data_IF_832103216819
#
_entry.id   IF_832103216819
#
_cell.length_a   1.000
_cell.length_b   1.000
_cell.length_c   1.000
_cell.angle_alpha   90.00
_cell.angle_beta   90.00
_cell.angle_gamma   90.00
#
_symmetry.space_group_name_H-M   'P 1'
#
loop_
_entity.id
_entity.type
_entity.pdbx_description
1 polymer ?
#
# COMPACT_ATOMS: atom_id res chain seq x y z
N UNK A 1 8.74 -53.05 4.89
CA UNK A 1 7.21 -52.74 4.83
C UNK A 1 6.68 -51.98 5.72
N UNK A 2 6.96 -51.45 6.88
CA UNK A 2 6.30 -50.45 7.80
C UNK A 2 6.25 -48.77 7.27
N UNK A 3 7.31 -48.45 6.42
CA UNK A 3 7.81 -47.41 5.34
C UNK A 3 6.45 -46.85 4.52
N UNK A 4 6.56 -48.26 3.97
CA UNK A 4 4.90 -48.32 2.92
C UNK A 4 4.00 -48.00 3.14
N UNK A 5 3.32 -49.17 4.48
CA UNK A 5 2.19 -48.75 5.11
C UNK A 5 1.77 -47.05 5.46
N UNK A 6 2.69 -46.58 6.61
CA UNK A 6 2.22 -45.23 6.90
C UNK A 6 2.12 -44.26 6.12
N UNK A 7 3.19 -44.38 4.86
CA UNK A 7 3.26 -43.22 4.08
C UNK A 7 1.69 -43.73 3.03
N UNK A 8 1.32 -44.74 2.68
CA UNK A 8 -0.09 -45.36 1.95
C UNK A 8 -1.16 -44.58 2.78
N UNK A 9 -1.00 -44.75 4.07
CA UNK A 9 -2.10 -43.94 4.72
C UNK A 9 -2.22 -42.66 4.94
N UNK A 10 -0.97 -41.93 5.10
CA UNK A 10 -0.83 -40.33 5.03
C UNK A 10 -1.40 -40.08 3.15
N UNK A 11 -0.78 -40.67 2.22
CA UNK A 11 -1.31 -40.16 0.94
C UNK A 11 -2.68 -40.55 0.68
N UNK A 12 -3.74 -42.01 0.96
CA UNK A 12 -4.93 -41.63 1.12
C UNK A 12 -5.68 -40.56 2.20
N UNK A 13 -4.84 -40.36 3.16
CA UNK A 13 -5.78 -39.23 4.12
C UNK A 13 -5.72 -38.26 3.25
N UNK A 14 -4.71 -37.88 2.27
CA UNK A 14 -5.11 -36.49 1.51
C UNK A 14 -5.89 -36.48 0.44
N UNK A 15 -6.11 -37.92 -0.03
CA UNK A 15 -7.14 -37.77 -1.42
C UNK A 15 -8.41 -37.65 -0.52
N UNK A 16 -8.67 -38.64 0.50
CA UNK A 16 -10.10 -38.30 1.21
C UNK A 16 -10.25 -37.27 1.56
N UNK A 17 -9.45 -36.10 2.03
CA UNK A 17 -9.48 -34.71 2.55
C UNK A 17 -10.25 -34.04 1.86
N UNK A 18 -9.48 -34.50 0.04
CA UNK A 18 -10.19 -33.50 -1.09
C UNK A 18 -11.52 -34.22 -1.72
N UNK A 19 -11.85 -35.47 -1.65
CA UNK A 19 -13.13 -36.08 -1.20
C UNK A 19 -14.04 -35.47 -0.50
N UNK A 20 -13.73 -35.59 0.78
CA UNK A 20 -14.86 -34.49 1.95
C UNK A 20 -14.66 -33.41 2.10
N UNK A 21 -13.62 -32.46 0.70
CA UNK A 21 -14.16 -30.91 1.11
C UNK A 21 -13.31 -30.76 2.18
N UNK A 22 -12.38 -31.21 3.10
CA UNK A 22 -11.97 -30.75 4.51
C UNK A 22 -10.78 -30.36 4.82
N UNK A 23 -10.23 -30.48 3.43
CA UNK A 23 -8.65 -30.40 3.06
C UNK A 23 -8.51 -29.15 3.77
N UNK A 24 -7.39 -28.41 4.76
CA UNK A 24 -6.94 -27.34 4.66
C UNK A 24 -5.31 -27.03 3.98
N UNK A 25 -4.62 -27.45 4.54
CA UNK A 25 -2.97 -27.68 3.66
C UNK A 25 -1.94 -28.89 3.88
N UNK A 26 -0.77 -28.87 3.01
CA UNK A 26 0.25 -29.90 3.74
C UNK A 26 1.35 -28.94 3.88
N UNK A 27 1.77 -29.28 4.94
CA UNK A 27 3.30 -28.92 5.31
C UNK A 27 4.62 -29.80 5.63
N UNK A 28 5.43 -29.80 4.78
CA UNK A 28 6.50 -30.75 4.60
C UNK A 28 7.99 -30.19 5.17
N UNK A 29 8.25 -30.50 6.25
CA UNK A 29 9.60 -30.16 7.46
C UNK A 29 10.71 -30.70 7.39
N UNK A 30 11.57 -30.57 8.00
CA UNK A 30 12.55 -31.01 8.39
C UNK A 30 13.39 -31.72 7.25
N UNK A 31 13.46 -31.22 5.73
CA UNK A 31 14.13 -31.63 4.93
C UNK A 31 15.75 -32.29 5.10
N UNK A 32 16.24 -33.30 4.78
CA UNK A 32 17.26 -33.75 4.94
C UNK A 32 17.66 -34.15 3.39
N UNK A 33 17.14 -34.22 2.17
CA UNK A 33 17.48 -34.64 1.11
C UNK A 33 19.36 -33.44 0.30
N UNK A 34 19.18 -33.70 -1.11
CA UNK A 34 20.09 -33.20 -1.89
C UNK A 34 19.86 -31.42 -2.21
N UNK A 35 18.49 -31.33 -1.92
CA UNK A 35 18.62 -29.67 -2.68
C UNK A 35 18.90 -28.63 -1.54
N UNK A 36 19.51 -27.98 -2.09
CA UNK A 36 20.66 -27.30 -1.30
C UNK A 36 20.00 -25.94 -0.63
N UNK A 37 19.95 -25.73 0.73
CA UNK A 37 19.11 -24.51 1.14
C UNK A 37 17.43 -24.69 1.42
N UNK A 38 16.81 -25.73 0.66
CA UNK A 38 15.60 -25.92 0.82
C UNK A 38 15.27 -26.59 2.36
N UNK A 39 14.14 -26.22 2.79
CA UNK A 39 14.11 -26.04 3.86
C UNK A 39 12.98 -26.66 4.43
N UNK A 40 11.56 -25.90 3.78
CA UNK A 40 9.77 -26.53 3.85
C UNK A 40 9.56 -26.78 2.51
N UNK A 41 8.51 -26.96 2.02
CA UNK A 41 7.64 -26.87 1.11
C UNK A 41 5.68 -27.59 1.67
N UNK A 42 5.38 -25.50 1.60
CA UNK A 42 3.82 -25.84 1.81
C UNK A 42 3.17 -25.74 0.77
N UNK A 43 2.09 -26.48 0.75
CA UNK A 43 0.93 -26.86 -0.30
C UNK A 43 -0.96 -26.49 0.20
N UNK A 44 -1.38 -25.76 -0.51
CA UNK A 44 -2.63 -25.18 -0.45
C UNK A 44 -3.18 -25.40 -1.72
N UNK A 45 -4.55 -25.97 -1.37
CA UNK A 45 -5.65 -26.17 -2.35
C UNK A 45 -6.03 -24.43 -3.35
N UNK A 46 -5.68 -24.22 -4.48
CA UNK A 46 -6.10 -22.87 -5.38
C UNK A 46 -6.63 -23.44 -6.31
N UNK A 47 -7.72 -22.97 -7.14
CA UNK A 47 -8.31 -22.32 -8.32
C UNK A 47 -7.55 -21.45 -9.46
N UNK A 48 -6.88 -22.30 -10.70
CA UNK A 48 -6.48 -21.59 -11.31
C UNK A 48 -7.17 -21.46 -12.67
N UNK A 49 -7.26 -20.45 -13.30
CA UNK A 49 -8.16 -20.55 -14.85
C UNK A 49 -9.55 -21.71 -14.98
N UNK A 50 -9.82 -21.97 -13.51
CA UNK A 50 -11.55 -22.23 -13.49
C UNK A 50 -10.78 -24.17 -12.95
N UNK A 51 -9.52 -24.44 -13.01
CA UNK A 51 -9.13 -25.63 -12.68
C UNK A 51 -8.52 -25.98 -11.40
N UNK A 52 -9.06 -26.97 -10.55
CA UNK A 52 -8.37 -27.44 -8.91
C UNK A 52 -7.05 -27.82 -9.27
N UNK A 53 -6.07 -27.11 -8.49
CA UNK A 53 -4.47 -26.90 -8.47
C UNK A 53 -4.31 -27.23 -7.25
N UNK A 54 -2.80 -27.67 -6.67
CA UNK A 54 -2.31 -27.57 -5.83
C UNK A 54 -1.13 -26.51 -5.80
N UNK A 55 -0.91 -25.62 -5.01
CA UNK A 55 0.33 -24.42 -5.15
C UNK A 55 1.08 -25.55 -3.99
N UNK A 56 2.25 -25.23 -4.37
CA UNK A 56 4.01 -25.65 -3.49
C UNK A 56 4.51 -24.39 -3.49
N UNK A 57 4.38 -24.02 -2.25
CA UNK A 57 5.89 -22.94 -1.89
C UNK A 57 6.80 -23.25 -1.22
N UNK A 58 8.06 -23.30 -2.39
CA UNK A 58 9.31 -24.05 -1.78
C UNK A 58 9.65 -22.94 -0.77
N UNK A 59 10.13 -22.86 0.70
CA UNK A 59 10.72 -22.14 1.38
C UNK A 59 12.76 -22.53 1.08
N UNK A 60 13.03 -21.70 0.73
CA UNK A 60 14.43 -21.97 0.83
C UNK A 60 15.04 -20.71 2.01
N UNK A 61 16.37 -21.11 1.75
CA UNK A 61 17.09 -20.00 3.26
C UNK A 61 16.93 -18.33 3.04
N UNK A 62 16.88 -17.91 1.76
CA UNK A 62 16.30 -16.58 1.11
C UNK A 62 15.73 -16.17 0.47
N UNK A 63 14.41 -16.99 -0.67
CA UNK A 63 13.84 -16.83 -1.30
C UNK A 63 12.58 -17.96 -1.22
N UNK A 64 11.41 -17.72 -1.88
CA UNK A 64 10.33 -18.49 -2.20
C UNK A 64 10.19 -19.12 -3.49
N UNK A 65 9.93 -20.21 -3.90
CA UNK A 65 9.11 -20.55 -5.20
C UNK A 65 8.20 -20.94 -4.86
N UNK A 66 7.33 -20.20 -5.74
CA UNK A 66 6.06 -21.08 -6.34
C UNK A 66 5.55 -22.07 -7.65
N UNK A 67 5.11 -22.91 -7.43
CA UNK A 67 4.66 -24.08 -8.68
C UNK A 67 3.28 -24.30 -8.48
N UNK A 68 2.38 -24.31 -9.53
CA UNK A 68 1.11 -25.39 -8.75
C UNK A 68 1.27 -26.42 -10.23
N UNK A 69 0.59 -27.53 -9.40
CA UNK A 69 0.81 -28.75 -10.43
C UNK A 69 -1.08 -29.24 -10.04
N UNK A 70 -1.65 -29.98 -11.07
CA UNK A 70 -2.85 -30.34 -11.25
C UNK A 70 -2.94 -32.08 -9.50
N UNK A 71 -3.99 -32.20 -9.12
CA UNK A 71 -4.07 -32.97 -7.87
C UNK A 71 -3.75 -34.30 -8.09
N UNK A 72 -3.53 -34.81 -8.97
CA UNK A 72 -3.32 -36.10 -9.36
C UNK A 72 -1.98 -35.90 -9.24
N UNK A 73 -1.04 -35.07 -10.13
CA UNK A 73 0.22 -34.96 -9.84
C UNK A 73 1.32 -34.73 -8.59
N UNK A 74 0.44 -33.28 -8.01
CA UNK A 74 0.71 -33.05 -6.86
C UNK A 74 0.56 -33.84 -5.24
N UNK A 75 0.35 -35.17 -5.47
CA UNK A 75 -0.32 -36.18 -3.76
C UNK A 75 0.95 -36.92 -4.88
N UNK A 76 1.36 -37.39 -5.80
CA UNK A 76 2.30 -37.80 -6.32
C UNK A 76 3.66 -37.64 -6.03
N UNK A 77 3.71 -36.44 -5.87
CA UNK A 77 5.03 -35.13 -5.42
C UNK A 77 5.20 -35.30 -4.05
N UNK A 78 4.09 -35.31 -3.19
CA UNK A 78 4.53 -35.32 -1.79
C UNK A 78 4.50 -36.54 -1.51
N UNK A 79 4.04 -37.64 -2.01
CA UNK A 79 4.88 -39.20 -1.53
C UNK A 79 6.30 -39.45 -2.07
N UNK A 80 6.71 -38.72 -3.10
CA UNK A 80 8.31 -38.20 -3.86
C UNK A 80 9.26 -37.81 -2.62
N UNK A 81 8.24 -36.67 -2.57
CA UNK A 81 9.26 -35.42 -0.91
C UNK A 81 9.55 -36.42 0.17
N UNK A 82 8.26 -37.04 0.62
CA UNK A 82 8.26 -37.80 1.84
C UNK A 82 9.34 -39.00 2.03
N UNK A 83 9.63 -39.67 0.28
CA UNK A 83 10.39 -40.85 0.54
C UNK A 83 12.01 -40.39 0.12
N UNK A 84 12.04 -39.06 -0.40
CA UNK A 84 13.81 -38.68 -0.69
C UNK A 84 14.50 -37.68 -0.19
N UNK A 85 13.64 -36.85 1.10
CA UNK A 85 14.38 -35.74 1.86
C UNK A 85 13.20 -35.55 3.20
N UNK A 86 11.96 -35.03 2.75
CA UNK A 86 11.07 -34.98 3.97
C UNK A 86 10.81 -35.54 4.98
N UNK A 87 11.81 -35.24 6.43
CA UNK A 87 11.03 -36.34 8.01
C UNK A 87 10.04 -36.16 8.36
N UNK A 88 9.20 -35.31 7.65
CA UNK A 88 7.81 -34.71 8.43
C UNK A 88 6.77 -34.14 7.64
N UNK A 89 5.76 -34.31 7.47
CA UNK A 89 4.26 -34.02 6.64
C UNK A 89 3.71 -34.20 7.94
N UNK A 90 2.64 -32.93 7.07
CA UNK A 90 1.55 -32.70 8.26
C UNK A 90 0.44 -32.12 7.05
N UNK A 91 -0.29 -33.04 7.43
CA UNK A 91 -2.13 -32.07 6.63
C UNK A 91 -2.53 -32.31 7.59
N UNK A 92 -3.16 -31.26 7.11
CA UNK A 92 -4.21 -30.50 8.14
C UNK A 92 -5.67 -30.81 7.41
N UNK A 93 -6.67 -30.95 7.81
CA UNK A 93 -8.10 -30.86 8.07
C UNK A 93 -8.81 -29.80 9.14
N UNK A 94 -9.88 -29.72 8.44
CA UNK A 94 -10.83 -29.04 9.74
C UNK A 94 -11.16 -30.06 10.65
N UNK A 95 -11.18 -31.51 10.59
CA UNK A 95 -11.55 -32.54 11.56
C UNK A 95 -10.14 -32.85 12.34
N UNK A 96 -9.04 -33.34 11.72
CA UNK A 96 -7.59 -33.42 12.67
C UNK A 96 -6.90 -33.03 11.94
N UNK A 97 -5.43 -32.39 12.35
CA UNK A 97 -4.19 -32.72 12.07
C UNK A 97 -3.47 -34.27 12.16
N UNK A 98 -2.76 -34.59 10.28
CA UNK A 98 -2.46 -35.53 10.65
C UNK A 98 -0.81 -35.84 10.30
N UNK A 99 -0.10 -36.32 11.31
CA UNK A 99 1.25 -36.21 11.30
C UNK A 99 2.04 -37.51 10.49
N UNK A 100 2.65 -37.49 9.87
CA UNK A 100 3.61 -38.35 9.10
C UNK A 100 5.21 -38.06 10.06
N UNK A 101 5.83 -38.77 11.00
CA UNK A 101 7.26 -38.49 10.88
C UNK A 101 7.84 -39.73 11.23
N UNK A 102 9.21 -39.38 10.16
CA UNK A 102 10.05 -40.29 10.25
C UNK A 102 11.43 -39.62 11.69
N UNK A 103 11.66 -41.09 12.31
CA UNK A 103 12.50 -40.72 13.41
C UNK A 103 13.82 -40.66 13.39
N UNK A 104 14.50 -40.25 13.92
CA UNK A 104 16.32 -40.56 13.88
C UNK A 104 16.62 -42.20 14.11
N UNK A 105 15.99 -42.80 14.56
CA UNK A 105 15.92 -44.21 14.49
C UNK A 105 15.19 -44.97 12.97
N UNK A 106 15.01 -44.17 12.30
CA UNK A 106 13.79 -44.58 11.26
C UNK A 106 13.07 -45.40 10.89
N UNK A 107 12.45 -45.17 12.59
CA UNK A 107 11.27 -45.53 12.70
C UNK A 107 10.32 -44.75 12.19
N UNK A 108 9.11 -44.83 11.11
CA UNK A 108 7.95 -43.97 10.77
C UNK A 108 6.69 -44.01 12.07
N UNK A 109 5.98 -43.21 12.23
CA UNK A 109 5.25 -42.59 13.27
C UNK A 109 4.00 -41.84 12.65
N UNK A 110 2.75 -42.08 12.21
CA UNK A 110 2.27 -41.54 12.36
C UNK A 110 0.78 -41.00 13.55
N UNK A 111 0.56 -39.61 13.67
CA UNK A 111 0.16 -39.35 15.00
C UNK A 111 -1.27 -38.34 14.38
N UNK A 112 -2.86 -38.88 15.19
CA UNK A 112 -2.99 -37.76 15.02
C UNK A 112 -3.55 -36.76 15.78
N UNK A 113 -3.77 -35.57 15.65
CA UNK A 113 -3.65 -34.24 16.33
C UNK A 113 -5.36 -33.72 16.33
N UNK A 114 -6.04 -33.34 17.36
CA UNK A 114 -6.46 -32.33 17.23
C UNK A 114 -6.44 -30.95 15.84
N UNK A 115 -7.93 -30.73 15.52
CA UNK A 115 -7.90 -29.82 14.13
C UNK A 115 -7.02 -28.44 14.47
N UNK A 116 -6.00 -27.98 13.89
CA UNK A 116 -5.92 -26.50 13.91
C UNK A 116 -6.49 -25.50 13.55
N UNK A 117 -7.42 -26.10 12.59
CA UNK A 117 -7.85 -25.23 11.99
C UNK A 117 -9.55 -25.68 11.33
N UNK A 118 -10.24 -24.83 11.86
CA UNK A 118 -11.83 -25.57 11.92
C UNK A 118 -12.65 -25.46 10.12
N UNK A 119 -11.90 -24.10 9.54
CA UNK A 119 -12.20 -23.38 8.50
C UNK A 119 -11.94 -23.96 7.38
N UNK A 120 -12.51 -24.42 6.13
CA UNK A 120 -11.67 -24.70 5.23
C UNK A 120 -11.03 -23.65 4.48
N UNK A 121 -9.89 -23.53 4.02
CA UNK A 121 -9.19 -22.19 3.65
C UNK A 121 -9.72 -21.93 1.82
N UNK A 122 -10.34 -20.78 1.44
CA UNK A 122 -11.00 -20.75 0.05
C UNK A 122 -9.82 -21.09 -0.99
N UNK A 123 -9.98 -21.81 -1.90
CA UNK A 123 -9.21 -21.60 -3.24
C UNK A 123 -8.35 -20.86 -4.10
N UNK A 124 -9.50 -19.65 -4.07
CA UNK A 124 -9.78 -18.29 -5.00
C UNK A 124 -8.44 -18.13 -4.75
N UNK A 125 -7.89 -17.86 -6.13
CA UNK A 125 -6.46 -17.08 -6.35
C UNK A 125 -6.48 -15.25 -6.23
N UNK A 126 -7.52 -15.30 -6.66
CA UNK A 126 -8.15 -13.91 -6.40
C UNK A 126 -8.06 -14.20 -4.90
N UNK A 127 -7.32 -14.05 -3.38
CA UNK A 127 -7.66 -13.51 -2.69
C UNK A 127 -8.01 -12.19 -3.47
N UNK A 128 -9.65 -11.90 -2.91
CA UNK A 128 -10.02 -10.59 -2.89
C UNK A 128 -9.45 -9.73 -1.77
N UNK A 129 -8.79 -8.87 -2.60
CA UNK A 129 -7.96 -7.87 -1.86
C UNK A 129 -8.50 -7.08 -0.91
N UNK A 130 -9.02 -7.16 0.43
CA UNK A 130 -10.03 -6.65 1.06
C UNK A 130 -10.11 -5.40 1.01
N UNK A 131 -10.76 -5.18 -0.21
CA UNK A 131 -11.11 -3.81 -0.45
C UNK A 131 -11.97 -2.93 0.31
N UNK A 132 -11.20 -1.53 0.98
CA UNK A 132 -12.04 -0.76 2.34
C UNK A 132 -12.86 -0.17 1.33
N UNK A 133 -12.83 -0.06 -0.28
CA UNK A 133 -13.73 0.92 -0.51
C UNK A 133 -14.81 -0.56 -1.13
N UNK A 134 -16.02 -0.76 -0.97
CA UNK A 134 -16.40 -1.81 -2.08
C UNK A 134 -17.42 -0.68 -3.25
N UNK A 135 -17.38 -2.00 -4.46
CA UNK A 135 -18.14 -1.21 -5.81
C UNK A 135 -19.37 -0.97 -5.58
N UNK A 136 -20.16 -1.97 -4.69
CA UNK A 136 -21.53 -2.17 -4.50
C UNK A 136 -21.86 -0.84 -3.37
N UNK A 137 -23.14 -0.92 -3.89
CA UNK A 137 -23.89 0.03 -3.18
C UNK A 137 -23.54 2.02 -3.12
N UNK A 138 -22.29 1.83 -3.98
CA UNK A 138 -22.03 2.94 -3.48
C UNK A 138 -22.03 4.26 -4.83
N UNK A 139 -23.51 5.06 -4.63
CA UNK A 139 -24.07 6.22 -5.39
C UNK A 139 -23.07 6.80 -6.21
N UNK A 140 -22.01 7.54 -5.48
CA UNK A 140 -20.93 7.89 -5.96
C UNK A 140 -20.30 7.66 -7.11
N UNK A 141 -19.86 6.10 -6.75
CA UNK A 141 -19.15 5.19 -7.88
C UNK A 141 -19.45 5.46 -9.28
N UNK A 142 -20.85 5.20 -8.90
CA UNK A 142 -21.55 5.25 -10.50
C UNK A 142 -21.23 6.54 -11.15
N UNK A 143 -21.89 7.68 -10.13
CA UNK A 143 -21.81 9.13 -10.52
C UNK A 143 -20.91 9.11 -11.26
N UNK A 144 -19.93 9.04 -10.88
CA UNK A 144 -18.22 9.40 -11.14
C UNK A 144 -18.06 8.47 -12.30
N UNK A 145 -18.84 7.59 -12.61
CA UNK A 145 -18.87 6.57 -14.35
C UNK A 145 -17.75 5.83 -13.77
N UNK A 146 -17.46 4.91 -12.74
CA UNK A 146 -16.46 3.99 -12.48
C UNK A 146 -17.31 2.14 -12.24
N UNK A 147 -18.65 2.15 -12.05
CA UNK A 147 -19.34 1.19 -11.52
C UNK A 147 -20.70 1.36 -12.70
N UNK A 148 -21.62 0.64 -13.07
CA UNK A 148 -22.93 0.69 -13.63
C UNK A 148 -23.83 0.97 -12.31
N UNK A 149 -25.10 0.46 -12.66
CA UNK A 149 -25.93 0.82 -11.60
C UNK A 149 -26.64 -0.51 -10.58
N UNK A 150 -25.71 -1.79 -10.77
CA UNK A 150 -25.80 -3.06 -10.45
C UNK A 150 -24.32 -2.77 -9.13
N UNK A 151 -23.86 -2.05 -9.59
CA UNK A 151 -22.00 -1.88 -8.49
C UNK A 151 -21.08 -2.68 -9.28
N UNK A 152 -21.14 -2.54 -10.56
CA UNK A 152 -20.03 -3.91 -11.16
C UNK A 152 -18.88 -2.62 -12.17
N UNK A 153 -17.85 -2.53 -11.70
CA UNK A 153 -16.48 -1.55 -12.46
C UNK A 153 -17.20 -1.94 -13.72
N UNK A 154 -16.63 -0.94 -14.45
CA UNK A 154 -16.29 -1.01 -15.62
C UNK A 154 -14.99 -1.45 -16.69
N UNK A 155 -14.95 -1.81 -17.49
CA UNK A 155 -13.86 -2.77 -17.95
C UNK A 155 -12.77 -1.57 -17.85
N UNK A 156 -12.71 -0.47 -18.27
CA UNK A 156 -12.37 0.81 -18.85
C UNK A 156 -11.97 1.70 -17.36
N UNK A 157 -12.80 1.40 -16.48
CA UNK A 157 -12.50 1.83 -15.14
C UNK A 157 -11.68 1.07 -14.31
N UNK A 158 -11.09 -0.20 -14.38
CA UNK A 158 -10.53 -1.05 -13.18
C UNK A 158 -9.39 -0.22 -12.99
N UNK A 159 -8.42 0.01 -13.78
CA UNK A 159 -7.12 0.53 -13.21
C UNK A 159 -7.89 1.64 -11.74
N UNK A 160 -8.49 3.09 -12.58
CA UNK A 160 -9.28 3.86 -11.65
C UNK A 160 -8.97 3.28 -10.13
N UNK A 161 -10.18 2.07 -10.68
CA UNK A 161 -10.55 1.81 -8.88
C UNK A 161 -9.65 0.77 -7.85
N UNK A 162 -8.84 0.15 -8.71
CA UNK A 162 -7.84 0.09 -8.08
C UNK A 162 -7.02 1.02 -7.15
N UNK A 163 -6.31 1.86 -8.23
CA UNK A 163 -6.06 3.28 -8.15
C UNK A 163 -6.63 3.90 -6.14
N UNK A 164 -8.19 3.79 -6.75
CA UNK A 164 -8.86 4.76 -5.65
C UNK A 164 -8.56 3.50 -4.40
N UNK A 165 -8.77 2.41 -4.38
CA UNK A 165 -8.05 1.39 -3.52
C UNK A 165 -7.19 0.90 -2.51
N UNK A 166 -6.38 1.32 -3.34
CA UNK A 166 -5.09 0.98 -3.11
C UNK A 166 -4.45 2.64 -2.01
N UNK A 167 -4.77 3.71 -2.67
CA UNK A 167 -5.05 5.39 -1.74
C UNK A 167 -5.40 4.76 -0.84
N UNK A 168 -6.84 4.21 -0.53
CA UNK A 168 -7.31 4.20 0.90
C UNK A 168 -6.64 3.32 1.88
N UNK A 169 -5.97 2.27 0.86
CA UNK A 169 -5.07 1.51 1.95
C UNK A 169 -4.25 2.44 2.43
N UNK A 170 -3.44 2.75 1.31
CA UNK A 170 -1.91 4.17 2.15
C UNK A 170 -2.36 4.62 3.21
N UNK A 171 -3.83 5.38 2.99
CA UNK A 171 -4.23 6.53 3.94
C UNK A 171 -5.04 6.10 5.29
N UNK A 172 -5.53 4.49 5.15
CA UNK A 172 -5.91 3.74 6.55
C UNK A 172 -4.88 3.62 7.02
N UNK A 173 -3.75 2.93 6.67
CA UNK A 173 -2.51 3.19 7.36
C UNK A 173 -2.13 4.84 8.60
N UNK A 174 -1.98 5.58 7.33
CA UNK A 174 -1.71 6.81 8.28
C UNK A 174 -2.65 7.42 9.19
N UNK A 175 -3.39 6.95 9.01
CA UNK A 175 -5.10 7.52 9.65
C UNK A 175 -4.94 6.61 10.92
N UNK A 176 -4.28 5.46 10.92
CA UNK A 176 -4.64 4.90 12.28
C UNK A 176 -2.76 5.52 13.54
N UNK A 177 -2.05 6.17 12.95
CA UNK A 177 -1.19 6.86 13.29
C UNK A 177 -1.83 7.61 14.32
N UNK A 178 -2.69 8.56 14.05
CA UNK A 178 -3.16 9.92 14.60
C UNK A 178 -3.82 9.49 15.80
N UNK A 179 -3.86 10.38 16.20
CA UNK A 179 -4.88 10.20 18.07
C UNK A 179 -6.19 9.73 18.00
N UNK A 180 -6.61 9.42 18.79
CA UNK A 180 -8.32 8.81 18.04
C UNK A 180 -9.40 9.91 18.65
N UNK A 181 -10.26 10.54 17.72
CA UNK A 181 -11.13 11.22 17.76
C UNK A 181 -10.81 12.42 17.17
N UNK A 182 -9.47 12.63 16.46
CA UNK A 182 -9.09 14.08 16.08
C UNK A 182 -9.26 14.31 14.64
N UNK A 183 -10.01 13.59 14.43
CA UNK A 183 -9.85 13.83 12.66
C UNK A 183 -11.10 14.26 12.41
N UNK A 184 -11.53 15.51 12.65
CA UNK A 184 -12.60 16.81 12.74
C UNK A 184 -12.99 16.99 10.76
N UNK A 185 -11.99 17.68 10.54
CA UNK A 185 -11.73 18.55 9.36
C UNK A 185 -10.32 18.41 8.57
N UNK A 186 -10.84 17.35 7.24
CA UNK A 186 -10.34 17.44 5.69
C UNK A 186 -10.31 18.43 4.64
N UNK A 187 -9.21 18.61 4.22
CA UNK A 187 -8.95 19.39 3.61
C UNK A 187 -8.24 18.82 2.34
N UNK A 188 -8.63 18.58 1.20
CA UNK A 188 -8.12 18.63 -0.34
C UNK A 188 -7.98 19.17 -1.34
N UNK A 189 -7.06 19.65 -1.60
CA UNK A 189 -6.21 20.76 -2.31
C UNK A 189 -5.69 20.27 -4.07
N UNK A 190 -6.60 20.89 -4.51
CA UNK A 190 -6.47 20.33 -5.96
C UNK A 190 -7.11 19.13 -6.10
N UNK A 191 -8.57 19.00 -5.76
CA UNK A 191 -8.93 18.14 -5.76
C UNK A 191 -9.92 17.32 -6.97
N UNK A 192 -9.62 18.14 -8.05
CA UNK A 192 -9.67 17.86 -9.53
C UNK A 192 -11.69 17.29 -9.61
N UNK A 193 -11.89 15.76 -9.80
CA UNK A 193 -12.47 15.66 -10.03
C UNK A 193 -13.54 14.74 -8.49
N UNK A 194 -12.73 14.66 -7.56
CA UNK A 194 -13.25 14.15 -6.62
C UNK A 194 -12.84 13.03 -6.37
N UNK A 195 -12.27 11.89 -7.05
CA UNK A 195 -12.94 10.50 -6.98
C UNK A 195 -11.51 9.52 -5.56
N UNK A 196 -10.51 10.68 -5.29
CA UNK A 196 -10.11 10.53 -4.29
C UNK A 196 -10.58 11.04 -2.84
N UNK A 197 -11.15 12.20 -3.02
CA UNK A 197 -11.66 12.98 -1.81
C UNK A 197 -13.18 12.10 -1.14
N UNK A 198 -13.85 11.53 -2.15
CA UNK A 198 -14.99 10.64 -2.27
C UNK A 198 -14.84 9.61 -1.64
N UNK A 199 -14.10 8.85 -2.07
CA UNK A 199 -13.40 7.13 -1.63
C UNK A 199 -12.98 7.68 -0.02
N UNK A 200 -12.02 8.66 0.45
CA UNK A 200 -11.78 9.11 1.83
C UNK A 200 -12.79 9.23 2.47
N UNK A 201 -14.25 9.64 1.94
CA UNK A 201 -14.82 10.65 2.76
C UNK A 201 -15.79 9.47 2.99
N UNK A 202 -16.33 8.14 2.17
CA UNK A 202 -16.87 6.76 2.31
C UNK A 202 -16.15 6.26 3.20
N UNK A 203 -14.71 6.33 3.60
CA UNK A 203 -13.97 5.49 4.00
C UNK A 203 -13.85 6.19 5.68
N UNK A 204 -13.86 7.49 6.03
CA UNK A 204 -13.88 7.93 6.83
C UNK A 204 -15.21 7.82 7.62
N UNK A 205 -16.66 7.79 6.90
CA UNK A 205 -18.01 7.75 7.44
C UNK A 205 -18.12 6.32 7.63
N UNK A 206 -18.01 5.46 6.36
CA UNK A 206 -18.89 4.49 6.32
C UNK A 206 -18.11 3.04 7.25
N UNK A 207 -16.53 3.30 7.05
CA UNK A 207 -15.82 2.15 7.69
C UNK A 207 -15.42 2.67 9.07
N UNK A 208 -15.05 4.00 9.25
CA UNK A 208 -14.39 4.54 10.37
C UNK A 208 -15.51 5.26 11.47
N UNK A 209 -16.74 5.08 10.72
CA UNK A 209 -17.71 5.65 11.11
C UNK A 209 -17.34 7.66 12.68
N UNK A 210 -16.47 8.13 11.46
CA UNK A 210 -16.26 9.59 11.76
C UNK A 210 -17.50 10.67 11.61
N UNK A 211 -17.36 11.11 12.41
CA UNK A 211 -18.39 12.49 11.93
C UNK A 211 -17.49 13.63 11.55
N UNK A 212 -16.47 13.63 10.63
CA UNK A 212 -15.48 14.49 9.63
C UNK A 212 -16.07 15.38 8.48
N UNK A 213 -15.90 16.54 8.40
CA UNK A 213 -16.06 17.28 7.35
C UNK A 213 -14.69 17.25 6.51
N UNK A 214 -15.13 17.11 5.49
CA UNK A 214 -14.12 16.83 4.32
C UNK A 214 -14.53 17.80 3.17
N UNK A 215 -13.54 19.14 2.92
CA UNK A 215 -13.97 19.93 1.76
C UNK A 215 -13.05 19.65 0.64
N UNK A 216 -13.10 19.32 -0.39
CA UNK A 216 -12.38 19.82 -1.41
C UNK A 216 -11.84 20.87 -2.26
N UNK A 217 -10.95 21.54 -2.55
CA UNK A 217 -10.43 22.90 -3.28
C UNK A 217 -10.34 22.81 -4.46
N UNK A 218 -11.11 23.21 -5.44
CA UNK A 218 -10.49 23.10 -7.06
C UNK A 218 -10.59 24.11 -7.46
N UNK A 219 -9.77 24.72 -8.48
CA UNK A 219 -10.03 26.05 -9.03
C UNK A 219 -11.33 26.72 -9.77
N UNK A 220 -11.30 25.30 -11.02
CA UNK A 220 -12.18 24.79 -11.67
C UNK A 220 -14.07 24.90 -11.19
N UNK A 221 -14.83 26.29 -11.50
CA UNK A 221 -16.60 26.38 -10.93
C UNK A 221 -17.08 24.89 -11.89
N UNK A 222 -16.87 24.41 -13.07
CA UNK A 222 -17.15 23.50 -13.24
C UNK A 222 -17.23 21.89 -12.93
N UNK A 223 -16.01 21.97 -12.42
CA UNK A 223 -15.55 20.56 -11.66
C UNK A 223 -15.95 20.74 -9.96
N UNK A 224 -16.22 21.89 -9.35
CA UNK A 224 -16.64 22.39 -8.07
C UNK A 224 -18.18 21.66 -8.01
N UNK A 225 -19.11 21.99 -9.12
CA UNK A 225 -20.67 22.12 -9.32
C UNK A 225 -20.87 20.74 -9.85
N UNK A 226 -19.96 19.62 -10.70
CA UNK A 226 -19.97 18.44 -10.77
C UNK A 226 -19.92 18.00 -9.63
N UNK A 227 -18.55 18.22 -8.73
CA UNK A 227 -18.64 17.17 -7.23
C UNK A 227 -19.56 17.31 -6.47
N UNK A 228 -20.09 18.42 -6.34
CA UNK A 228 -21.15 19.12 -5.08
C UNK A 228 -22.05 18.68 -5.63
N UNK A 229 -22.59 18.20 -7.28
CA UNK A 229 -24.13 17.41 -7.40
C UNK A 229 -23.73 15.86 -7.13
N UNK A 230 -22.99 15.42 -7.08
CA UNK A 230 -22.24 14.02 -6.81
C UNK A 230 -22.79 13.42 -5.61
N UNK A 231 -21.90 14.79 -4.52
CA UNK A 231 -21.76 14.58 -2.95
C UNK A 231 -23.35 14.52 -2.43
N UNK A 232 -24.57 15.58 -3.57
CA UNK A 232 -25.60 15.53 -2.81
C UNK A 232 -26.19 14.41 -3.17
N UNK A 233 -26.13 13.79 -4.36
CA UNK A 233 -26.88 12.53 -5.03
C UNK A 233 -26.59 11.24 -4.06
N UNK A 234 -25.07 11.46 -3.39
CA UNK A 234 -24.69 10.44 -3.02
C UNK A 234 -25.58 10.90 -0.97
N UNK A 235 -25.80 11.65 -0.92
CA UNK A 235 -26.28 12.21 0.42
C UNK A 235 -25.17 12.79 1.47
N UNK A 236 -24.06 12.71 1.00
CA UNK A 236 -22.94 13.30 1.63
C UNK A 236 -23.07 14.40 2.34
N UNK A 237 -23.41 14.76 3.37
CA UNK A 237 -23.61 16.06 3.66
C UNK A 237 -23.01 16.52 4.58
N UNK A 238 -22.00 16.15 4.50
CA UNK A 238 -20.32 16.53 5.44
C UNK A 238 -19.02 16.54 4.16
N UNK A 239 -19.72 16.38 3.12
CA UNK A 239 -18.61 16.78 1.60
C UNK A 239 -19.07 17.90 0.95
N UNK A 240 -18.25 18.84 0.66
CA UNK A 240 -18.08 19.32 0.11
C UNK A 240 -17.46 20.41 -0.51
N UNK A 241 -17.42 20.77 -2.20
CA UNK A 241 -16.21 21.20 -2.84
C UNK A 241 -16.53 22.66 -2.81
N UNK A 242 -15.36 23.26 -2.66
CA UNK A 242 -15.45 25.22 -2.70
C UNK A 242 -14.44 25.73 -4.36
N UNK A 243 -14.80 26.52 -4.80
CA UNK A 243 -14.40 27.24 -5.88
C UNK A 243 -12.97 28.00 -4.83
N UNK A 244 -11.63 27.72 -5.32
CA UNK A 244 -10.43 28.32 -5.00
C UNK A 244 -9.30 27.97 -4.97
N UNK A 245 -7.99 28.94 -4.84
CA UNK A 245 -7.09 27.81 -5.30
C UNK A 245 -6.50 28.27 -3.35
N UNK A 246 -5.37 27.08 -3.99
CA UNK A 246 -4.31 26.78 -2.82
C UNK A 246 -3.90 27.66 -1.84
N UNK A 247 -3.24 29.01 -2.19
CA UNK A 247 -3.12 29.56 -1.41
C UNK A 247 -4.17 30.74 -0.81
N UNK A 248 -4.94 31.08 -1.57
CA UNK A 248 -6.46 31.75 -1.25
C UNK A 248 -7.09 31.18 0.08
N UNK A 249 -6.84 29.29 0.24
CA UNK A 249 -7.99 28.73 1.08
C UNK A 249 -7.67 29.33 2.44
N UNK A 250 -8.68 29.06 3.02
CA UNK A 250 -8.05 29.30 5.08
C UNK A 250 -8.29 27.83 5.53
N UNK A 251 -7.12 27.32 5.87
CA UNK A 251 -6.97 25.99 6.25
C UNK A 251 -6.95 25.91 7.98
N UNK A 252 -7.41 27.00 8.64
CA UNK A 252 -8.13 26.92 9.84
C UNK A 252 -8.64 25.64 10.60
N UNK A 253 -7.88 25.04 11.28
CA UNK A 253 -8.54 23.85 12.06
C UNK A 253 -8.66 22.54 11.41
N UNK A 254 -8.23 22.98 10.06
CA UNK A 254 -7.53 21.22 9.14
C UNK A 254 -6.71 20.14 10.03
N UNK A 255 -7.25 19.13 10.36
CA UNK A 255 -6.50 17.83 10.78
C UNK A 255 -5.97 17.15 10.02
N UNK A 256 -6.26 17.10 8.63
CA UNK A 256 -5.59 16.20 7.70
C UNK A 256 -5.56 16.87 6.10
N UNK A 257 -4.40 17.39 6.33
CA UNK A 257 -4.51 18.18 4.79
C UNK A 257 -3.85 17.30 3.40
N UNK A 258 -4.37 17.23 2.31
CA UNK A 258 -3.91 16.30 1.09
C UNK A 258 -3.77 17.19 0.31
N UNK A 259 -2.78 16.81 -1.00
CA UNK A 259 -2.66 17.70 -1.60
C UNK A 259 -1.87 16.95 -2.93
N UNK A 260 -2.76 15.83 -3.74
CA UNK A 260 -1.97 15.34 -5.49
C UNK A 260 -1.74 15.44 -6.28
N UNK A 261 -2.18 16.26 -6.55
CA UNK A 261 -2.11 17.18 -8.09
C UNK A 261 -1.77 18.73 -7.66
N UNK A 262 -1.37 19.09 -6.72
CA UNK A 262 -0.92 20.49 -6.67
C UNK A 262 0.52 20.34 -7.48
N UNK A 263 0.33 21.20 -8.30
CA UNK A 263 2.11 21.07 -9.37
C UNK A 263 3.39 21.97 -8.74
N UNK A 264 4.23 21.95 -8.99
CA UNK A 264 5.87 22.81 -8.92
C UNK A 264 5.47 23.33 -6.92
N UNK A 265 5.55 24.68 -7.06
CA UNK A 265 4.98 25.92 -5.40
C UNK A 265 3.80 25.61 -4.91
N UNK A 266 2.61 24.89 -5.84
CA UNK A 266 1.99 24.61 -5.36
C UNK A 266 1.48 23.53 -4.07
N UNK A 267 2.42 23.03 -4.13
CA UNK A 267 2.68 21.31 -3.20
C UNK A 267 3.18 22.46 -2.11
N UNK A 268 4.33 22.87 -2.29
CA UNK A 268 5.07 24.06 -0.86
C UNK A 268 3.71 24.75 -0.58
N UNK A 269 2.82 25.12 -1.26
CA UNK A 269 1.49 26.54 -0.74
C UNK A 269 0.81 25.42 0.36
N UNK A 270 0.43 24.06 -0.08
CA UNK A 270 0.19 23.02 0.63
C UNK A 270 0.45 22.57 1.65
N UNK A 271 2.03 22.47 1.80
CA UNK A 271 2.40 21.51 3.16
C UNK A 271 2.50 23.19 3.90
N UNK A 272 3.02 24.22 4.07
CA UNK A 272 2.59 25.38 4.61
C UNK A 272 1.47 25.64 5.11
N UNK A 273 0.23 25.87 4.47
CA UNK A 273 -0.78 25.71 5.06
C UNK A 273 -0.59 24.53 6.24
N UNK A 274 -0.47 23.11 5.76
CA UNK A 274 -0.81 22.51 6.40
C UNK A 274 0.11 22.59 7.73
N UNK A 275 1.40 22.72 7.86
CA UNK A 275 2.35 23.60 9.21
C UNK A 275 1.61 24.46 9.90
N UNK A 276 0.81 25.51 9.32
CA UNK A 276 0.38 26.52 9.64
C UNK A 276 -0.88 26.41 10.88
N UNK A 277 -1.57 25.29 9.79
CA UNK A 277 -2.35 24.71 10.62
C UNK A 277 -2.35 23.85 11.59
N UNK A 278 -1.35 23.51 11.55
CA UNK A 278 -1.00 22.54 13.08
C UNK A 278 -1.84 20.67 12.21
N UNK A 279 -2.07 20.88 12.03
CA UNK A 279 -2.26 19.44 10.79
C UNK A 279 -1.61 18.99 11.48
N UNK A 280 -2.38 17.38 11.86
CA UNK A 280 -1.59 16.44 12.40
C UNK A 280 -1.60 15.16 11.34
N UNK A 281 -1.89 15.47 9.77
CA UNK A 281 -1.36 14.64 9.26
C UNK A 281 -1.82 15.35 7.63
N UNK A 282 -0.24 15.63 6.77
CA UNK A 282 0.04 15.66 5.72
C UNK A 282 0.30 15.20 5.08
N UNK A 283 -0.42 15.08 3.19
CA UNK A 283 0.20 13.55 2.41
C UNK A 283 0.24 15.07 1.51
N UNK A 284 1.14 15.02 0.60
CA UNK A 284 0.96 15.61 -0.90
C UNK A 284 2.12 14.33 -2.12
N UNK A 285 1.20 14.84 -2.79
CA UNK A 285 2.01 13.60 -4.48
C UNK A 285 2.26 14.74 -4.68
N UNK A 286 4.09 15.02 -4.97
CA UNK A 286 4.62 15.91 -5.81
C UNK A 286 4.75 15.85 -7.56
N UNK A 287 3.93 16.35 -8.29
CA UNK A 287 3.80 16.10 -9.74
C UNK A 287 5.16 16.70 -10.48
N UNK A 288 5.56 17.97 -10.15
CA UNK A 288 6.07 18.75 -10.88
C UNK A 288 7.35 19.82 -9.91
N UNK A 289 8.26 20.05 -10.63
CA UNK A 289 9.56 20.60 -9.59
C UNK A 289 10.60 21.59 -10.70
N UNK A 290 9.56 22.25 -10.95
CA UNK A 290 10.41 23.22 -12.17
C UNK A 290 10.99 24.80 -11.47
N UNK A 291 10.59 24.82 -9.98
CA UNK A 291 11.61 26.24 -9.05
C UNK A 291 12.80 25.44 -8.80
N UNK A 292 13.39 24.18 -8.67
CA UNK A 292 14.71 23.89 -7.76
C UNK A 292 15.33 22.97 -8.80
N UNK A 293 14.90 23.09 -10.44
CA UNK A 293 15.04 22.32 -12.06
C UNK A 293 15.77 23.92 -12.14
N UNK A 294 15.63 24.74 -12.13
CA UNK A 294 15.78 25.74 -12.66
C UNK A 294 16.70 26.56 -11.53
N UNK A 295 16.58 26.77 -10.73
CA UNK A 295 17.75 27.18 -9.60
C UNK A 295 19.43 26.59 -9.93
N UNK A 296 19.09 25.18 -9.94
CA UNK A 296 20.28 24.10 -10.98
C UNK A 296 21.09 24.72 -11.83
N UNK A 297 19.84 24.95 -12.73
CA UNK A 297 20.33 25.19 -13.98
C UNK A 297 21.52 26.12 -14.41
N UNK A 298 20.72 27.24 -13.44
CA UNK A 298 21.00 28.81 -13.32
C UNK A 298 22.27 28.97 -13.42
N UNK A 299 22.50 28.03 -11.40
CA UNK A 299 23.50 28.13 -11.02
C UNK A 299 24.67 27.02 -10.94
N UNK A 300 24.64 26.62 -11.92
CA UNK A 300 25.46 25.34 -12.37
C UNK A 300 26.68 25.27 -11.75
N UNK A 301 26.44 25.20 -10.22
CA UNK A 301 27.87 24.56 -9.32
C UNK A 301 28.29 23.59 -9.74
N UNK A 302 29.92 23.16 -9.81
CA UNK A 302 29.69 21.72 -10.18
C UNK A 302 30.24 21.11 -8.50
N UNK A 303 29.96 19.85 -8.44
CA UNK A 303 29.86 19.02 -7.86
C UNK A 303 29.80 17.46 -7.81
N UNK A 304 29.78 16.45 -7.15
CA UNK A 304 30.14 14.71 -7.57
C UNK A 304 29.03 14.41 -8.21
N UNK A 305 27.85 15.07 -7.85
CA UNK A 305 27.33 14.29 -8.93
C UNK A 305 26.42 15.04 -10.32
N UNK A 306 27.82 16.26 -10.72
CA UNK A 306 27.39 16.75 -12.24
C UNK A 306 27.81 15.80 -13.13
N UNK A 307 28.27 15.13 -13.57
CA UNK A 307 28.50 14.02 -14.89
C UNK A 307 27.39 13.13 -14.88
N UNK A 308 25.88 13.61 -13.43
CA UNK A 308 24.62 13.07 -13.80
C UNK A 308 23.80 14.21 -14.51
N UNK A 309 24.13 15.09 -13.73
CA UNK A 309 22.92 16.48 -13.94
C UNK A 309 23.50 17.19 -15.29
N UNK A 310 24.33 17.00 -15.90
CA UNK A 310 24.71 17.31 -17.30
C UNK A 310 23.59 16.71 -18.29
N UNK A 311 23.05 15.65 -17.93
CA UNK A 311 21.91 14.69 -18.72
C UNK A 311 20.64 15.39 -18.55
N UNK A 312 19.73 15.73 -19.00
CA UNK A 312 18.34 16.56 -19.01
C UNK A 312 17.43 15.86 -18.22
N UNK A 313 17.33 14.51 -18.62
CA UNK A 313 16.58 13.57 -18.10
C UNK A 313 16.75 13.15 -16.02
N UNK A 314 18.32 12.93 -16.06
CA UNK A 314 18.63 13.13 -15.00
C UNK A 314 18.57 14.18 -14.05
N UNK A 315 18.79 14.97 -14.39
CA UNK A 315 18.84 16.71 -14.17
C UNK A 315 17.23 16.68 -13.57
N UNK A 316 16.21 16.43 -14.50
CA UNK A 316 14.89 16.27 -14.03
C UNK A 316 14.45 15.64 -12.77
N UNK A 317 15.15 14.29 -12.77
CA UNK A 317 15.16 13.46 -12.05
C UNK A 317 15.59 14.09 -10.09
N UNK A 318 17.13 14.18 -10.36
CA UNK A 318 17.76 14.84 -9.21
C UNK A 318 17.26 15.98 -8.79
N UNK A 319 16.36 17.16 -9.85
CA UNK A 319 15.95 18.12 -9.15
C UNK A 319 14.61 17.85 -8.37
N UNK A 320 13.87 16.92 -8.61
CA UNK A 320 12.66 15.93 -8.50
C UNK A 320 13.34 15.66 -6.49
N UNK A 321 13.87 14.57 -6.66
CA UNK A 321 14.85 14.09 -5.63
C UNK A 321 14.98 15.32 -4.29
N UNK A 322 15.87 16.39 -5.27
CA UNK A 322 16.55 17.03 -4.36
C UNK A 322 15.31 18.52 -3.34
N UNK A 323 14.13 18.41 -4.15
CA UNK A 323 12.92 19.37 -3.95
C UNK A 323 12.20 18.36 -2.85
N UNK A 324 11.75 17.10 -2.96
CA UNK A 324 11.28 16.33 -2.87
C UNK A 324 12.13 16.07 -0.57
N UNK A 325 13.21 15.99 -0.63
CA UNK A 325 14.42 15.82 0.55
C UNK A 325 14.31 17.24 1.06
N UNK A 326 14.15 18.51 0.45
CA UNK A 326 14.09 19.82 1.03
C UNK A 326 12.57 19.95 1.53
N UNK A 327 11.87 19.58 1.23
CA UNK A 327 10.14 19.73 1.70
C UNK A 327 10.64 18.44 2.88
N UNK A 328 10.97 17.40 2.74
CA UNK A 328 10.94 16.43 4.26
C UNK A 328 11.55 16.54 5.37
N UNK A 329 12.54 17.66 4.91
CA UNK A 329 13.57 18.15 5.90
C UNK A 329 12.69 19.32 6.65
N UNK A 330 12.36 20.12 6.05
CA UNK A 330 11.18 21.32 6.81
C UNK A 330 10.00 20.51 7.60
N UNK A 331 9.25 19.71 6.77
CA UNK A 331 8.56 18.89 7.68
C UNK A 331 9.11 18.17 8.88
N UNK A 332 10.14 17.58 8.74
CA UNK A 332 10.94 17.43 10.30
C UNK A 332 11.65 18.84 11.09
N UNK A 333 11.75 19.83 10.31
CA UNK A 333 12.10 21.00 10.89
C UNK A 333 10.94 21.23 12.04
N UNK A 334 9.42 21.20 11.52
CA UNK A 334 7.83 22.11 12.54
C UNK A 334 7.51 20.75 13.25
N UNK A 335 8.30 19.67 13.05
CA UNK A 335 8.40 18.59 14.06
C UNK A 335 7.17 17.18 13.59
N UNK A 336 7.48 17.04 12.63
CA UNK A 336 6.84 15.38 11.52
C UNK A 336 7.15 14.71 11.71
N UNK A 337 7.55 13.45 11.88
CA UNK A 337 7.66 12.34 11.36
C UNK A 337 7.35 12.74 10.13
N UNK A 338 8.20 12.64 9.03
CA UNK A 338 7.77 12.10 7.76
C UNK A 338 8.50 11.29 7.41
N UNK A 339 7.93 10.82 6.16
CA UNK A 339 7.50 9.17 5.05
C UNK A 339 8.31 9.97 3.82
N UNK A 340 8.78 9.31 3.23
CA UNK A 340 8.95 9.48 2.01
C UNK A 340 8.69 8.13 0.96
N UNK A 341 7.99 7.90 -0.08
CA UNK A 341 7.85 6.45 -0.42
C UNK A 341 6.88 6.38 -1.43
N UNK A 342 7.37 4.97 -2.49
CA UNK A 342 6.08 5.34 -3.54
C UNK A 342 4.58 5.18 -3.10
N UNK A 343 4.18 5.69 -4.02
CA UNK A 343 2.55 5.77 -3.64
C UNK A 343 1.71 4.68 -4.99
N UNK A 344 2.26 4.71 -6.84
CA UNK A 344 1.98 4.26 -6.97
C UNK A 344 3.04 3.36 -8.12
N UNK A 345 2.84 2.07 -8.65
CA UNK A 345 3.89 1.90 -9.78
C UNK A 345 4.00 3.07 -10.87
N UNK A 346 5.15 2.74 -10.91
CA UNK A 346 6.07 3.35 -12.33
C UNK A 346 5.31 3.46 -13.40
N UNK A 347 4.61 2.43 -13.95
CA UNK A 347 4.44 1.75 -15.10
C UNK A 347 2.81 2.70 -15.44
N UNK A 348 2.62 3.11 -14.22
CA UNK A 348 1.37 4.30 -14.32
C UNK A 348 1.52 5.77 -14.85
N UNK A 349 2.68 6.28 -13.60
CA UNK A 349 3.23 7.14 -13.53
C UNK A 349 4.93 7.32 -13.35
N UNK A 350 6.13 8.05 -14.05
CA UNK A 350 6.97 8.81 -13.28
C UNK A 350 6.99 8.98 -11.93
N UNK A 351 6.00 9.98 -11.78
CA UNK A 351 5.84 10.45 -10.76
C UNK A 351 5.13 10.33 -9.84
N UNK A 352 5.68 9.56 -8.79
CA UNK A 352 5.18 8.34 -7.84
C UNK A 352 5.43 8.11 -6.62
N UNK A 353 6.02 9.55 -6.27
CA UNK A 353 6.31 9.62 -5.02
C UNK A 353 5.31 10.41 -3.95
N UNK A 354 4.96 9.78 -2.77
CA UNK A 354 4.03 10.36 -1.68
C UNK A 354 5.48 10.90 -0.42
N UNK A 355 5.14 12.00 -0.25
CA UNK A 355 5.19 12.84 0.95
C UNK A 355 4.77 12.84 1.81
N UNK A 356 4.45 12.67 3.34
CA UNK A 356 3.71 12.38 4.17
C UNK A 356 4.22 12.80 5.56
N UNK A 357 3.76 14.12 5.97
CA UNK A 357 4.15 14.66 7.32
C UNK A 357 2.91 13.77 8.26
N UNK A 358 3.72 13.29 9.82
CA UNK A 358 3.03 13.01 10.80
C UNK A 358 2.99 13.68 11.77
N UNK A 359 2.29 14.57 12.83
CA UNK A 359 2.63 15.18 13.47
C UNK A 359 2.93 14.19 14.84
N UNK A 360 4.58 14.48 15.35
CA UNK A 360 4.64 13.79 16.72
C UNK A 360 4.17 14.44 17.50
N UNK A 361 3.77 13.73 18.63
CA UNK A 361 3.38 13.55 20.25
C UNK A 361 4.28 14.70 21.01
N UNK A 362 5.55 14.22 20.78
CA UNK A 362 6.62 14.95 20.94
C UNK A 362 6.50 16.54 20.35
N UNK A 363 6.41 17.89 21.14
CA UNK A 363 6.12 19.09 20.83
C UNK A 363 7.04 19.15 20.30
N UNK A 364 8.20 19.15 19.32
CA UNK A 364 9.17 19.92 18.97
C UNK A 364 10.28 19.19 17.91
N UNK A 365 11.15 19.31 17.12
CA UNK A 365 12.31 18.63 16.37
C UNK A 365 13.46 18.56 17.34
N UNK A 366 13.90 17.44 17.40
CA UNK A 366 14.79 17.70 18.50
C UNK A 366 16.20 17.99 17.93
N UNK A 367 16.35 18.31 17.03
CA UNK A 367 17.47 18.69 16.11
C UNK A 367 17.91 19.80 15.10
N UNK A 368 16.39 20.40 15.52
CA UNK A 368 15.91 21.81 14.66
C UNK A 368 17.39 22.53 14.11
N UNK A 369 18.62 22.92 14.63
CA UNK A 369 19.54 22.86 13.95
C UNK A 369 20.37 22.25 13.03
N UNK A 370 20.49 20.96 13.27
CA UNK A 370 20.95 20.31 12.68
C UNK A 370 20.17 20.26 11.13
N UNK A 371 18.69 19.87 11.25
CA UNK A 371 18.22 19.94 9.98
C UNK A 371 18.31 21.43 9.21
N UNK A 372 18.15 22.47 9.72
CA UNK A 372 18.59 23.44 9.22
C UNK A 372 19.90 23.97 8.40
N UNK A 373 21.07 23.24 9.06
CA UNK A 373 22.47 23.00 8.27
C UNK A 373 22.27 22.03 6.77
N UNK A 374 21.42 21.04 7.20
CA UNK A 374 21.40 20.00 6.56
C UNK A 374 20.75 20.65 5.09
N UNK A 375 19.52 21.33 5.24
CA UNK A 375 18.70 22.47 3.74
C UNK A 375 19.74 22.98 3.82
N UNK A 376 20.76 24.12 4.24
CA UNK A 376 21.51 25.18 3.66
C UNK A 376 22.87 24.24 3.00
N UNK A 377 23.06 23.20 3.43
CA UNK A 377 24.04 22.48 2.75
C UNK A 377 23.81 22.05 1.42
N UNK A 378 22.21 21.41 1.62
CA UNK A 378 21.74 20.76 0.45
C UNK A 378 21.62 22.16 -0.83
N UNK A 379 21.04 23.03 -0.33
CA UNK A 379 20.74 24.07 -1.11
C UNK A 379 22.50 24.57 -1.73
N UNK A 380 23.44 24.67 -1.16
CA UNK A 380 24.99 25.01 -1.29
C UNK A 380 25.07 24.11 -2.31
N UNK A 381 25.05 22.66 -1.71
CA UNK A 381 25.85 21.97 -3.23
C UNK A 381 25.01 21.77 -4.29
N UNK A 382 23.59 22.07 -4.69
CA UNK A 382 23.12 21.94 -5.84
C UNK A 382 23.07 23.24 -6.35
N UNK A 383 23.52 24.24 -5.37
CA UNK A 383 23.44 25.96 -6.48
C UNK A 383 21.73 26.37 -6.13
N UNK A 384 21.28 26.51 -5.12
CA UNK A 384 19.70 26.51 -5.01
C UNK A 384 20.33 27.84 -4.37
N UNK A 385 19.52 29.29 -4.94
CA UNK A 385 19.15 30.21 -4.12
C UNK A 385 18.11 30.51 -3.39
N UNK A 386 16.83 29.69 -3.59
CA UNK A 386 15.93 29.76 -2.68
C UNK A 386 14.80 28.32 -2.87
N UNK A 387 14.33 28.09 -1.73
CA UNK A 387 12.99 26.69 -2.10
C UNK A 387 11.79 27.96 -1.53
N UNK A 388 10.72 27.51 -2.72
CA UNK A 388 9.60 28.52 -2.10
C UNK A 388 9.07 28.07 -0.88
N UNK A 389 8.74 26.92 -0.34
CA UNK A 389 8.39 26.59 0.98
C UNK A 389 9.46 26.95 2.23
N UNK A 390 10.18 27.08 1.90
CA UNK A 390 11.39 27.69 3.07
C UNK A 390 11.07 28.89 3.46
N UNK A 391 11.22 29.86 1.67
CA UNK A 391 10.66 31.41 2.07
C UNK A 391 9.33 31.44 2.48
N UNK A 392 8.11 30.69 2.49
CA UNK A 392 6.80 30.64 2.95
C UNK A 392 7.15 30.64 4.40
N UNK A 393 8.41 30.04 5.14
CA UNK A 393 8.07 29.28 6.76
C UNK A 393 9.17 30.18 6.88
N UNK A 394 10.35 30.80 6.10
CA UNK A 394 10.62 32.31 7.10
C UNK A 394 11.95 31.60 7.85
N UNK A 395 12.38 30.55 7.00
CA UNK A 395 13.43 29.69 7.48
C UNK A 395 15.36 30.09 6.92
#
# INVERSE_FOLDING_TARGET
MVFSEHLEQFISAIEDSLNLQNFVKISLGNYKGEEEALKQILIRRVIIKREDKFAFTFRYKTRDVVKNFDLMEAVNLVSEYLQTGFKIGTLFTTEKDLVFEQLNNGKIVLRELPASTKIVPDGSHDKEKLRLIKAESKSYLTALKITDAEGKVFKNAQDKFRQINHYIEILSSLIKELPEGTINKVADMGSGKGYLTFALFDYLHTVLKLDTEVVGIEYRQDMVDLCNSVAEKSAFEKLNFVQGTIEDYNADGVNVLIALHACDTATDDAIFKGIKANAELIVVAPCCHKQIRKEIEQNKVKNDVSFLTKYGIFLERQAEMVTDGIRALILEYFGYKTKVFEFISDAHTPKNVLVVGIKSKDKGAKNKDEILQKIKSSKAYFGIGYHHLERLLEL
#
